data_IF_532466432346
#
_entry.id   IF_532466432346
#
_cell.length_a   1.000
_cell.length_b   1.000
_cell.length_c   1.000
_cell.angle_alpha   90.00
_cell.angle_beta   90.00
_cell.angle_gamma   90.00
#
_symmetry.space_group_name_H-M   'P 1'
#
loop_
_entity.id
_entity.type
_entity.pdbx_description
1 polymer ?
#
# COMPACT_ATOMS: atom_id res chain seq x y z
N UNK A 1 3.00 -17.38 6.15
CA UNK A 1 2.49 -16.33 4.95
C UNK A 1 4.26 -16.05 5.31
N UNK A 2 4.14 -15.55 3.96
CA UNK A 2 5.71 -14.18 4.09
C UNK A 2 5.93 -13.20 4.37
N UNK A 3 7.09 -12.92 5.01
CA UNK A 3 6.81 -12.14 5.89
C UNK A 3 6.32 -10.46 5.12
N UNK A 4 6.98 -10.49 4.02
CA UNK A 4 6.51 -9.42 3.59
C UNK A 4 5.86 -9.53 2.40
N UNK A 5 4.58 -8.90 1.51
CA UNK A 5 4.00 -9.12 0.37
C UNK A 5 3.68 -7.65 -0.90
N UNK A 6 4.31 -8.10 -1.86
CA UNK A 6 4.05 -7.01 -2.41
C UNK A 6 2.38 -6.89 -3.75
N UNK A 7 1.79 -5.76 -3.39
CA UNK A 7 0.69 -5.53 -3.61
C UNK A 7 0.62 -3.94 -4.50
N UNK A 8 -0.16 -4.08 -5.66
CA UNK A 8 -0.51 -3.19 -6.23
C UNK A 8 -1.32 -2.04 -5.85
N UNK A 9 -1.28 -0.78 -5.61
CA UNK A 9 -1.42 0.38 -4.89
C UNK A 9 -2.63 1.24 -6.07
N UNK A 10 -3.64 1.10 -5.42
CA UNK A 10 -5.13 1.27 -6.34
C UNK A 10 -5.56 2.36 -5.75
N UNK A 11 -5.22 3.01 -4.68
CA UNK A 11 -5.77 4.75 -3.78
C UNK A 11 -4.72 4.35 -2.22
N UNK A 12 -5.71 5.66 -1.96
CA UNK A 12 -5.24 6.24 -0.48
C UNK A 12 -6.74 6.51 -0.15
N UNK A 13 -7.07 6.34 1.09
CA UNK A 13 -8.71 6.73 2.00
C UNK A 13 -8.41 7.95 2.05
N UNK A 14 -9.73 8.53 2.75
CA UNK A 14 -9.68 10.02 3.35
C UNK A 14 -9.05 9.35 4.82
N UNK A 15 -8.67 8.63 5.31
CA UNK A 15 -8.24 8.47 7.01
C UNK A 15 -6.83 7.88 6.95
N UNK A 16 -6.50 7.97 5.62
CA UNK A 16 -4.85 8.09 5.16
C UNK A 16 -4.57 6.42 4.99
N UNK A 17 -5.09 5.34 4.82
CA UNK A 17 -4.87 4.36 4.54
C UNK A 17 -4.57 4.19 2.96
N UNK A 18 -3.52 2.85 2.97
CA UNK A 18 -2.74 2.23 1.59
C UNK A 18 -4.38 1.39 1.01
N UNK A 19 -4.86 1.66 0.01
CA UNK A 19 -5.81 0.73 -0.68
C UNK A 19 -4.68 -0.21 -1.80
N UNK A 20 -4.90 -1.43 -1.34
CA UNK A 20 -4.20 -2.23 -2.43
C UNK A 20 -4.82 -3.50 -2.91
N UNK A 21 -4.50 -4.26 -3.99
CA UNK A 21 -4.95 -4.73 -4.66
C UNK A 21 -4.15 -5.85 -5.11
N UNK A 22 -4.57 -7.36 -4.52
CA UNK A 22 -3.65 -8.71 -4.26
C UNK A 22 -3.30 -8.89 -5.68
N UNK A 23 -2.84 -9.93 -6.21
CA UNK A 23 -2.49 -10.65 -7.35
C UNK A 23 -3.65 -11.55 -7.27
N UNK A 24 -4.49 -11.79 -6.18
CA UNK A 24 -5.81 -12.63 -6.40
C UNK A 24 -7.52 -11.74 -7.06
N UNK A 25 -7.13 -10.33 -6.84
CA UNK A 25 -7.82 -9.75 -7.30
C UNK A 25 -8.81 -8.87 -6.29
N UNK A 26 -8.28 -9.50 -4.93
CA UNK A 26 -9.11 -8.86 -4.04
C UNK A 26 -8.47 -7.61 -3.53
N UNK A 27 -9.40 -6.27 -3.30
CA UNK A 27 -8.68 -5.18 -2.56
C UNK A 27 -9.07 -4.86 -1.30
N UNK A 28 -8.31 -4.44 -0.65
CA UNK A 28 -8.32 -3.96 0.83
C UNK A 28 -7.63 -3.14 1.34
N UNK A 29 -8.03 -2.38 2.42
CA UNK A 29 -7.22 -1.13 3.06
C UNK A 29 -5.73 -1.62 4.14
N UNK A 30 -4.46 -1.10 4.22
CA UNK A 30 -3.80 -1.21 4.65
C UNK A 30 -3.33 -0.22 5.56
N UNK A 31 -2.85 -0.01 6.77
CA UNK A 31 -2.34 1.02 7.83
C UNK A 31 -1.17 1.54 7.00
N UNK A 32 -0.60 2.88 6.94
CA UNK A 32 0.33 3.08 6.40
C UNK A 32 1.30 3.57 7.80
N UNK A 33 2.71 2.59 7.85
CA UNK A 33 3.48 2.89 8.80
C UNK A 33 3.56 3.94 9.12
N UNK A 34 4.23 4.28 10.65
CA UNK A 34 4.33 5.81 11.11
C UNK A 34 5.72 6.56 10.38
N UNK A 35 6.64 5.91 10.00
CA UNK A 35 7.59 6.68 9.18
C UNK A 35 7.01 6.65 7.23
N UNK A 36 6.12 6.16 6.91
CA UNK A 36 6.50 5.96 5.66
C UNK A 36 5.86 7.63 4.99
N UNK A 37 6.78 8.36 4.73
CA UNK A 37 6.02 9.33 3.22
C UNK A 37 5.78 9.25 2.27
N UNK A 38 4.27 9.04 2.35
CA UNK A 38 3.58 8.50 0.91
C UNK A 38 2.31 9.44 1.18
N UNK A 39 1.71 10.35 0.32
CA UNK A 39 0.68 10.85 0.16
C UNK A 39 0.13 11.05 -1.27
N UNK A 40 -1.03 11.81 -1.33
CA UNK A 40 -2.30 11.64 -2.63
C UNK A 40 -1.32 12.12 -4.01
N UNK A 41 0.06 13.25 -3.53
CA UNK A 41 0.69 13.52 -4.76
C UNK A 41 1.74 12.82 -5.39
N UNK A 42 2.42 11.75 -4.61
CA UNK A 42 2.59 10.55 -5.30
C UNK A 42 2.08 9.47 -6.41
N UNK A 43 0.74 9.55 -6.02
CA UNK A 43 -0.25 8.85 -6.56
C UNK A 43 -0.36 9.55 -8.23
N UNK A 44 -0.48 10.85 -7.94
CA UNK A 44 -0.24 11.68 -9.44
C UNK A 44 0.61 12.23 -10.39
N UNK A 45 1.77 12.04 -9.62
CA UNK A 45 2.88 12.03 -9.99
C UNK A 45 3.21 11.49 -11.80
N UNK A 46 2.86 9.97 -11.75
CA UNK A 46 2.91 9.11 -13.13
C UNK A 46 1.54 8.61 -12.93
N UNK A 47 0.62 8.75 -13.35
CA UNK A 47 -0.57 8.32 -13.29
C UNK A 47 -0.86 7.08 -14.46
N UNK A 48 1.06 6.44 -15.43
CA UNK A 48 0.47 5.51 -16.11
C UNK A 48 1.60 4.61 -15.42
N UNK A 49 2.16 4.91 -14.19
CA UNK A 49 3.30 4.26 -13.69
C UNK A 49 2.55 3.69 -12.45
N UNK A 50 2.78 1.90 -12.34
CA UNK A 50 2.07 0.94 -11.38
C UNK A 50 2.84 1.19 -10.45
N UNK A 51 2.31 1.28 -8.85
CA UNK A 51 2.91 1.73 -7.79
C UNK A 51 2.55 0.35 -7.00
N UNK A 52 3.76 0.01 -6.55
CA UNK A 52 3.56 -1.56 -5.38
C UNK A 52 3.80 -1.04 -4.06
N UNK A 53 3.28 -1.77 -3.02
CA UNK A 53 3.33 -1.26 -1.64
C UNK A 53 3.91 -2.88 -1.02
N UNK A 54 4.96 -2.78 -0.30
CA UNK A 54 5.27 -3.29 0.40
C UNK A 54 4.52 -3.54 1.85
N UNK A 55 3.81 -5.14 2.05
CA UNK A 55 3.05 -5.23 3.20
C UNK A 55 3.70 -5.76 3.90
N UNK A 56 4.05 -5.15 5.46
CA UNK A 56 4.00 -6.60 6.21
C UNK A 56 3.01 -7.01 7.16
N UNK A 57 2.98 -8.32 6.93
CA UNK A 57 1.75 -9.12 7.32
C UNK A 57 2.41 -10.02 8.81
N UNK A 58 3.51 -9.30 9.41
CA UNK A 58 3.56 -10.12 10.56
C UNK A 58 3.06 -9.05 11.48
N UNK A 59 2.71 -7.49 11.11
CA UNK A 59 1.99 -6.61 12.21
C UNK A 59 0.42 -6.45 12.26
N UNK A 60 -0.27 -6.00 13.16
CA UNK A 60 -1.70 -6.44 13.19
C UNK A 60 -2.17 -5.01 13.85
N UNK A 61 -3.00 -4.63 13.19
CA UNK A 61 -3.65 -4.87 11.62
C UNK A 61 -1.90 -4.58 10.55
N UNK A 62 -2.30 -5.19 9.62
CA UNK A 62 -1.41 -5.32 8.36
C UNK A 62 -0.65 -3.84 8.14
N UNK A 63 0.73 -3.46 7.88
CA UNK A 63 1.46 -2.20 7.82
C UNK A 63 1.89 -2.09 6.06
N UNK A 64 1.84 -0.88 5.71
CA UNK A 64 2.78 -0.63 4.55
C UNK A 64 4.05 0.23 4.67
N UNK A 65 5.12 -0.76 4.64
CA UNK A 65 6.46 -0.26 4.91
C UNK A 65 7.67 0.47 3.84
N UNK A 66 6.96 0.32 2.84
CA UNK A 66 7.18 1.12 1.37
C UNK A 66 6.35 0.98 0.58
N UNK A 67 6.83 2.34 -0.77
CA UNK A 67 5.92 2.06 -2.02
C UNK A 67 7.25 1.89 -2.88
N UNK A 68 6.84 1.43 -3.73
CA UNK A 68 7.71 0.91 -5.12
C UNK A 68 6.91 1.89 -6.50
#
# INVERSE_FOLDING_TARGET
MAKEIEQLVVGISREGEIIVKSARGRIYPVKKAADLKFGCEELLNDTEKELYATIDTESQPWECVSIK
#
